data_IF_837354663404
#
_entry.id   IF_837354663404
#
_cell.length_a   1.000
_cell.length_b   1.000
_cell.length_c   1.000
_cell.angle_alpha   90.00
_cell.angle_beta   90.00
_cell.angle_gamma   90.00
#
_symmetry.space_group_name_H-M   'P 1'
#
loop_
_entity.id
_entity.type
_entity.pdbx_description
1 polymer ?
#
# COMPACT_ATOMS: atom_id res chain seq x y z
N UNK A 1 -51.19 -34.43 -26.02
CA UNK A 1 -50.15 -35.87 -25.98
C UNK A 1 -48.68 -35.86 -26.66
N UNK A 2 -48.64 -34.23 -27.39
CA UNK A 2 -47.33 -34.17 -27.82
C UNK A 2 -46.23 -33.69 -26.94
N UNK A 3 -46.16 -32.70 -26.27
CA UNK A 3 -46.01 -32.19 -25.34
C UNK A 3 -45.18 -32.97 -23.95
N UNK A 4 -45.74 -34.43 -23.49
CA UNK A 4 -44.89 -35.15 -22.90
C UNK A 4 -44.06 -35.97 -23.58
N UNK A 5 -44.31 -36.42 -24.76
CA UNK A 5 -43.29 -37.27 -25.50
C UNK A 5 -41.81 -36.19 -25.76
N UNK A 6 -42.05 -34.72 -25.99
CA UNK A 6 -40.72 -34.15 -26.44
C UNK A 6 -39.81 -34.46 -24.94
N UNK A 7 -40.72 -33.79 -23.55
CA UNK A 7 -39.68 -33.54 -22.46
C UNK A 7 -39.42 -34.98 -21.94
N UNK A 8 -40.11 -36.17 -22.56
CA UNK A 8 -39.69 -37.42 -22.44
C UNK A 8 -38.06 -37.58 -22.93
N UNK A 9 -38.35 -37.14 -24.70
CA UNK A 9 -36.97 -37.49 -25.66
C UNK A 9 -35.79 -36.53 -25.01
N UNK A 10 -36.50 -35.15 -24.99
CA UNK A 10 -34.93 -34.36 -24.20
C UNK A 10 -34.12 -35.05 -23.15
N UNK A 11 -35.29 -35.03 -22.23
CA UNK A 11 -34.67 -36.02 -21.14
C UNK A 11 -34.35 -37.00 -21.15
N UNK A 12 -34.40 -38.12 -22.29
CA UNK A 12 -33.55 -39.24 -23.07
C UNK A 12 -32.60 -39.00 -23.45
N UNK A 13 -32.32 -37.83 -24.03
CA UNK A 13 -31.27 -37.42 -25.01
C UNK A 13 -29.77 -36.86 -24.20
N UNK A 14 -30.30 -36.31 -22.78
CA UNK A 14 -29.64 -35.46 -21.67
C UNK A 14 -29.15 -36.76 -21.35
N UNK A 15 -29.80 -37.72 -20.52
CA UNK A 15 -29.64 -39.27 -20.17
C UNK A 15 -28.30 -39.87 -20.86
N UNK A 16 -29.01 -39.90 -21.82
CA UNK A 16 -27.63 -40.22 -23.32
C UNK A 16 -26.56 -40.04 -22.91
N UNK A 17 -26.34 -38.45 -23.17
CA UNK A 17 -25.17 -37.61 -23.20
C UNK A 17 -24.44 -37.88 -21.66
N UNK A 18 -25.31 -37.50 -20.56
CA UNK A 18 -24.09 -38.17 -19.68
C UNK A 18 -23.90 -39.50 -18.94
N UNK A 19 -24.69 -40.40 -19.88
CA UNK A 19 -23.93 -41.80 -20.09
C UNK A 19 -22.88 -41.85 -20.85
N UNK A 20 -22.63 -41.20 -21.51
CA UNK A 20 -21.61 -41.66 -22.76
C UNK A 20 -20.20 -40.79 -22.00
N UNK A 21 -20.30 -39.41 -21.96
CA UNK A 21 -19.32 -38.51 -21.22
C UNK A 21 -19.23 -39.39 -19.63
N UNK A 22 -20.08 -40.37 -18.86
CA UNK A 22 -19.21 -41.44 -18.41
C UNK A 22 -18.61 -42.51 -18.61
N UNK A 23 -18.32 -42.82 -19.86
CA UNK A 23 -17.70 -43.24 -20.43
C UNK A 23 -16.13 -43.31 -20.32
N UNK A 24 -15.72 -42.25 -20.53
CA UNK A 24 -14.47 -41.22 -20.07
C UNK A 24 -14.44 -40.88 -18.90
N UNK A 25 -14.21 -41.09 -18.06
CA UNK A 25 -14.66 -40.92 -16.91
C UNK A 25 -13.11 -40.04 -16.30
N UNK A 26 -12.13 -40.53 -16.80
CA UNK A 26 -10.82 -39.38 -16.65
C UNK A 26 -11.05 -38.23 -17.30
N UNK A 27 -11.43 -38.30 -18.78
CA UNK A 27 -11.58 -37.17 -19.59
C UNK A 27 -12.35 -35.91 -18.70
N UNK A 28 -13.82 -36.02 -18.20
CA UNK A 28 -14.50 -35.39 -17.82
C UNK A 28 -14.41 -34.60 -16.14
N UNK A 29 -13.61 -35.62 -15.48
CA UNK A 29 -12.63 -35.27 -14.08
C UNK A 29 -11.79 -34.10 -14.38
N UNK A 30 -11.30 -34.60 -15.64
CA UNK A 30 -10.06 -33.27 -16.12
C UNK A 30 -10.60 -31.89 -16.64
N UNK A 31 -11.80 -32.33 -17.32
CA UNK A 31 -12.64 -30.83 -17.81
C UNK A 31 -13.08 -29.92 -16.84
N UNK A 32 -13.60 -30.84 -15.56
CA UNK A 32 -14.06 -30.23 -14.28
C UNK A 32 -13.09 -29.82 -13.22
N UNK A 33 -12.23 -30.64 -13.30
CA UNK A 33 -10.84 -30.25 -12.55
C UNK A 33 -10.47 -28.98 -12.93
N UNK A 34 -10.23 -28.47 -14.74
CA UNK A 34 -10.04 -27.56 -15.55
C UNK A 34 -10.72 -26.58 -15.34
N UNK A 35 -12.25 -26.48 -15.16
CA UNK A 35 -13.30 -25.26 -14.98
C UNK A 35 -13.61 -24.91 -13.38
N UNK A 36 -12.72 -25.81 -12.71
CA UNK A 36 -12.49 -25.50 -10.95
C UNK A 36 -11.32 -24.33 -10.88
N UNK A 37 -10.30 -24.95 -12.01
CA UNK A 37 -8.91 -24.21 -11.40
C UNK A 37 -8.93 -22.97 -12.29
N UNK A 38 -9.35 -22.67 -13.20
CA UNK A 38 -9.76 -21.52 -13.65
C UNK A 38 -10.58 -20.72 -12.62
N UNK A 39 -11.79 -21.06 -12.15
CA UNK A 39 -12.58 -20.26 -11.31
C UNK A 39 -11.62 -20.10 -9.82
N UNK A 40 -10.75 -20.70 -9.67
CA UNK A 40 -9.74 -20.60 -8.33
C UNK A 40 -8.69 -19.55 -8.71
N UNK A 41 -8.20 -19.90 -9.46
CA UNK A 41 -7.13 -18.65 -10.03
C UNK A 41 -7.74 -17.57 -10.09
N UNK A 42 -8.58 -17.35 -10.70
CA UNK A 42 -9.60 -15.80 -10.75
C UNK A 42 -9.77 -15.35 -9.50
N UNK A 43 -10.10 -16.27 -8.36
CA UNK A 43 -10.45 -16.34 -7.09
C UNK A 43 -9.21 -15.55 -5.80
N UNK A 44 -8.67 -16.30 -6.34
CA UNK A 44 -6.85 -15.90 -5.67
C UNK A 44 -6.22 -14.53 -6.56
N UNK A 45 -6.63 -14.39 -7.72
CA UNK A 45 -6.32 -13.10 -7.97
C UNK A 45 -6.74 -11.36 -7.61
N UNK A 46 -8.25 -11.85 -7.07
CA UNK A 46 -9.18 -11.23 -6.80
C UNK A 46 -8.74 -10.59 -5.15
N UNK A 47 -8.31 -11.95 -4.27
CA UNK A 47 -7.41 -12.01 -2.93
C UNK A 47 -6.18 -11.31 -3.01
N UNK A 48 -5.46 -11.80 -3.86
CA UNK A 48 -4.17 -10.85 -4.20
C UNK A 48 -4.23 -9.41 -4.03
N UNK A 49 -4.88 -9.44 -4.70
CA UNK A 49 -5.12 -7.36 -5.13
C UNK A 49 -5.81 -6.83 -3.84
N UNK A 50 -6.15 -7.68 -3.31
CA UNK A 50 -7.39 -7.21 -1.68
C UNK A 50 -5.96 -7.09 -0.63
N UNK A 51 -5.55 -8.31 -0.73
CA UNK A 51 -3.92 -8.63 0.38
C UNK A 51 -2.73 -7.56 0.29
N UNK A 52 -2.45 -7.10 -1.34
CA UNK A 52 -1.77 -6.00 -1.94
C UNK A 52 -2.18 -4.44 -0.93
N UNK A 53 -3.39 -4.13 -1.37
CA UNK A 53 -3.92 -2.73 -1.20
C UNK A 53 -3.82 -2.90 0.80
N UNK A 54 -3.61 -3.92 1.53
CA UNK A 54 -3.41 -3.75 2.62
C UNK A 54 -2.39 -2.92 3.01
N UNK A 55 -1.31 -4.06 2.11
CA UNK A 55 0.02 -3.76 2.21
C UNK A 55 0.95 -2.39 1.77
N UNK A 56 -0.34 -1.59 1.23
CA UNK A 56 0.13 -0.75 0.39
C UNK A 56 -0.22 0.53 1.15
N UNK A 57 -1.26 0.03 2.04
CA UNK A 57 -1.68 1.52 2.87
C UNK A 57 -0.84 1.33 4.37
N UNK A 58 -0.16 0.58 5.15
CA UNK A 58 0.80 0.26 6.06
C UNK A 58 1.79 0.76 5.49
N UNK A 59 2.46 1.01 4.14
CA UNK A 59 3.66 1.32 3.52
C UNK A 59 3.23 2.81 3.46
N UNK A 60 2.07 3.24 2.57
CA UNK A 60 1.84 4.41 2.76
C UNK A 60 1.67 5.36 4.13
N UNK A 61 1.44 4.62 5.38
CA UNK A 61 1.21 5.11 6.20
C UNK A 61 2.88 5.84 6.91
N UNK A 62 3.45 4.42 6.77
CA UNK A 62 5.25 4.98 7.12
C UNK A 62 5.42 6.17 6.50
N UNK A 63 5.50 6.21 5.10
CA UNK A 63 6.05 6.97 4.42
C UNK A 63 5.50 8.46 4.78
N UNK A 64 4.44 8.61 4.93
CA UNK A 64 3.57 9.97 5.61
C UNK A 64 4.30 10.59 7.18
N UNK A 65 4.59 8.71 7.62
CA UNK A 65 5.34 9.81 9.18
C UNK A 65 7.11 10.19 8.67
N UNK A 66 7.34 9.56 7.99
CA UNK A 66 8.92 9.96 7.50
C UNK A 66 9.17 11.32 7.19
N UNK A 67 8.40 12.16 6.12
CA UNK A 67 8.18 13.09 5.17
C UNK A 67 7.94 13.91 6.29
N UNK A 68 6.91 13.86 7.24
CA UNK A 68 6.38 14.59 8.66
C UNK A 68 7.92 15.05 9.65
N UNK A 69 8.44 13.70 9.83
CA UNK A 69 9.85 13.52 10.47
C UNK A 69 10.96 14.48 10.15
N UNK A 70 11.24 14.73 8.72
CA UNK A 70 12.03 14.85 7.89
C UNK A 70 11.42 16.57 7.45
N UNK A 71 10.40 16.84 8.16
CA UNK A 71 9.63 18.28 7.61
C UNK A 71 10.33 19.00 8.64
N UNK A 72 9.85 18.36 10.05
CA UNK A 72 10.22 18.93 11.68
C UNK A 72 12.06 18.95 12.03
N UNK A 73 12.42 18.12 11.61
CA UNK A 73 13.58 18.21 11.44
C UNK A 73 14.37 19.28 10.61
N UNK A 74 13.96 19.97 9.82
CA UNK A 74 14.31 21.07 8.82
C UNK A 74 14.03 22.34 9.34
N UNK A 75 12.59 22.25 10.00
CA UNK A 75 11.76 23.22 10.65
C UNK A 75 13.16 23.24 12.15
N UNK A 76 13.60 22.20 13.11
CA UNK A 76 14.20 22.56 13.96
C UNK A 76 15.58 22.84 13.93
N UNK A 77 16.09 22.37 12.77
CA UNK A 77 17.48 23.08 11.83
C UNK A 77 17.94 24.39 11.69
N UNK A 78 16.26 25.04 10.99
CA UNK A 78 16.54 26.56 10.58
C UNK A 78 16.55 27.36 12.11
N UNK A 79 15.52 26.58 13.12
CA UNK A 79 15.42 27.58 14.36
C UNK A 79 16.62 27.31 15.49
N UNK A 80 17.54 26.47 15.05
CA UNK A 80 18.82 25.88 15.81
C UNK A 80 20.43 26.85 15.44
N UNK A 81 19.95 26.59 14.11
CA UNK A 81 20.95 27.92 13.36
C UNK A 81 20.86 29.47 13.82
N UNK A 82 19.16 29.74 13.89
CA UNK A 82 19.56 30.93 14.34
C UNK A 82 19.06 31.46 15.99
N UNK A 83 18.40 30.70 16.26
CA UNK A 83 18.21 30.79 18.28
C UNK A 83 18.99 30.67 19.42
N UNK A 84 20.06 29.22 18.97
CA UNK A 84 20.75 28.75 20.00
C UNK A 84 22.64 29.75 19.87
N UNK A 85 22.55 30.22 19.13
CA UNK A 85 24.13 30.70 19.05
C UNK A 85 23.66 32.10 19.64
N UNK A 86 22.81 32.73 19.64
CA UNK A 86 22.22 33.87 20.10
C UNK A 86 21.53 34.20 21.57
N UNK A 87 20.82 33.11 22.22
CA UNK A 87 20.18 33.23 23.45
C UNK A 87 21.83 32.52 23.99
N UNK A 88 22.18 31.69 23.90
CA UNK A 88 23.93 31.40 24.78
C UNK A 88 24.91 32.63 24.89
N UNK A 89 24.77 33.51 23.49
CA UNK A 89 25.41 34.59 23.82
C UNK A 89 24.75 35.66 24.41
N UNK A 90 23.53 35.92 24.55
CA UNK A 90 23.01 36.43 25.83
C UNK A 90 22.56 36.64 26.78
N UNK A 91 22.33 35.31 27.08
CA UNK A 91 22.33 34.73 28.49
C UNK A 91 23.37 34.21 29.30
N UNK A 92 24.20 33.97 28.99
CA UNK A 92 25.62 33.20 29.50
C UNK A 92 26.93 34.26 29.30
N UNK A 93 26.86 34.98 28.70
CA UNK A 93 28.18 35.87 28.44
C UNK A 93 27.59 37.59 28.56
N UNK A 94 26.09 37.83 29.05
CA UNK A 94 25.87 39.21 29.01
C UNK A 94 26.01 40.17 28.35
N UNK A 95 26.08 39.67 27.12
CA UNK A 95 26.38 40.88 26.13
C UNK A 95 24.98 41.56 25.49
N UNK A 96 24.95 42.83 26.37
CA UNK A 96 24.20 43.67 25.18
C UNK A 96 24.85 44.24 23.45
N UNK A 97 24.49 44.72 23.21
CA UNK A 97 24.87 45.46 21.70
C UNK A 97 25.60 46.55 21.79
N UNK A 98 26.44 46.91 22.30
CA UNK A 98 27.10 48.16 22.42
C UNK A 98 26.96 49.52 21.55
N UNK A 99 25.86 50.49 21.80
CA UNK A 99 25.74 51.72 21.48
C UNK A 99 27.24 52.10 21.11
N UNK A 100 27.02 52.79 20.04
CA UNK A 100 28.40 54.20 19.41
C UNK A 100 29.28 54.17 20.02
N UNK A 101 28.87 54.59 21.05
CA UNK A 101 29.91 55.35 22.45
C UNK A 101 31.22 54.90 23.00
N UNK A 102 31.01 53.15 22.73
CA UNK A 102 32.29 52.36 23.04
C UNK A 102 33.21 51.60 22.65
N UNK A 103 33.32 52.11 21.14
CA UNK A 103 34.26 51.11 20.47
C UNK A 103 35.33 51.74 20.45
N UNK A 104 36.48 50.79 21.09
CA UNK A 104 37.98 51.38 21.21
C UNK A 104 38.45 50.42 20.00
N UNK A 105 38.85 50.84 18.88
CA UNK A 105 39.67 50.50 18.32
C UNK A 105 41.29 50.27 18.85
N UNK A 106 41.47 48.82 18.99
CA UNK A 106 43.18 48.67 19.26
C UNK A 106 44.01 48.31 17.95
N UNK A 107 44.68 49.32 17.50
CA UNK A 107 45.39 48.73 16.56
C UNK A 107 46.59 48.46 16.94
N UNK A 108 47.07 46.62 16.24
CA UNK A 108 47.79 45.86 17.10
C UNK A 108 49.71 46.32 16.59
N UNK A 109 50.37 46.42 16.67
CA UNK A 109 51.80 46.53 16.48
C UNK A 109 52.34 46.00 15.37
#
# INVERSE_FOLDING_TARGET
MNITIKNVVDTQLARYILSDLSKHKLTVGLLLLNVVAALAVVHWAQLNRQMVIQQDVLLQQRDDIDLRWRHLLLEQRALAEHSRVENIARERLEMDRPTSEQEVVVTLP
#
